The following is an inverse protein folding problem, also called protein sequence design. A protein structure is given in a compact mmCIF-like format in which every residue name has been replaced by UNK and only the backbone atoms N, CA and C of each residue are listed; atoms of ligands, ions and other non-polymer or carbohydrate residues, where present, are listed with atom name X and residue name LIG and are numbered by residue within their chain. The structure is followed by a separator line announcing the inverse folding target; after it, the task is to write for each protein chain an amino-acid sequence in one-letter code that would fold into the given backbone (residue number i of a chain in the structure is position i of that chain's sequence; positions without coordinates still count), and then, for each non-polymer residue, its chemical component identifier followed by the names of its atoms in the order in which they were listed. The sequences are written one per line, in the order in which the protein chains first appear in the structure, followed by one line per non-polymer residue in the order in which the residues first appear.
data_IF_073256502182
#
_entry.id   IF_073256502182
#
_cell.length_a   1.000
_cell.length_b   1.000
_cell.length_c   1.000
_cell.angle_alpha   90.00
_cell.angle_beta   90.00
_cell.angle_gamma   90.00
#
_symmetry.space_group_name_H-M   'P 1'
#
loop_
_entity.id
_entity.type
_entity.pdbx_description
1 polymer ?
#
# COMPACT_ATOMS: atom_id res chain seq x y z
N UNK A 1 4.96 -8.08 77.48
CA UNK A 1 3.96 -7.40 76.49
C UNK A 1 4.48 -6.45 75.69
N UNK A 2 4.88 -6.81 74.11
CA UNK A 2 4.33 -6.20 72.82
C UNK A 2 5.72 -7.03 71.87
N UNK A 3 4.41 -7.70 71.23
CA UNK A 3 5.02 -8.59 69.91
C UNK A 3 5.18 -7.56 68.91
N UNK A 4 6.31 -7.63 68.18
CA UNK A 4 6.35 -6.75 66.86
C UNK A 4 6.27 -8.59 66.14
N UNK A 5 5.44 -8.48 65.00
CA UNK A 5 5.09 -9.09 64.15
C UNK A 5 5.85 -8.03 62.97
N UNK A 6 6.84 -8.83 62.18
CA UNK A 6 7.34 -8.33 60.83
C UNK A 6 6.55 -9.10 59.77
N UNK A 7 5.89 -8.39 59.13
CA UNK A 7 5.23 -8.91 57.50
C UNK A 7 6.27 -8.26 56.49
N UNK A 8 7.19 -9.24 56.14
CA UNK A 8 8.06 -9.06 55.28
C UNK A 8 6.81 -9.28 53.65
N UNK A 9 7.00 -8.22 53.17
CA UNK A 9 5.86 -8.60 51.84
C UNK A 9 6.69 -9.12 50.54
N UNK A 10 6.67 -10.41 50.23
CA UNK A 10 7.16 -10.91 49.00
C UNK A 10 6.15 -9.61 47.21
N UNK A 11 7.46 -8.60 46.99
CA UNK A 11 7.41 -7.99 46.41
C UNK A 11 7.68 -8.89 44.91
N UNK A 12 6.73 -9.49 44.32
CA UNK A 12 6.43 -10.23 42.74
C UNK A 12 6.87 -8.88 41.76
N UNK A 13 7.84 -8.84 41.30
CA UNK A 13 8.18 -7.97 40.15
C UNK A 13 7.69 -8.81 38.84
N UNK A 14 6.19 -8.53 38.95
CA UNK A 14 6.00 -8.54 37.62
C UNK A 14 6.43 -8.61 36.21
N UNK A 15 7.79 -8.71 35.37
CA UNK A 15 8.32 -8.35 34.34
C UNK A 15 7.78 -8.71 33.56
N UNK A 16 6.91 -7.35 32.75
CA UNK A 16 6.31 -7.31 31.71
C UNK A 16 7.09 -7.98 30.44
N UNK A 17 7.76 -8.89 30.05
CA UNK A 17 8.12 -8.50 28.87
C UNK A 17 7.28 -8.26 27.50
N UNK A 18 7.42 -7.26 27.44
CA UNK A 18 6.62 -6.32 26.02
C UNK A 18 7.61 -7.11 24.98
N UNK A 19 7.45 -8.51 24.73
CA UNK A 19 8.08 -8.99 23.40
C UNK A 19 7.40 -7.77 22.36
N UNK A 20 8.29 -6.70 21.72
CA UNK A 20 7.92 -6.02 20.51
C UNK A 20 8.39 -7.58 19.54
N UNK A 21 7.15 -7.84 18.93
CA UNK A 21 7.32 -8.94 17.85
C UNK A 21 7.84 -8.11 16.67
N UNK A 22 9.11 -8.32 16.37
CA UNK A 22 10.23 -8.32 15.68
C UNK A 22 9.58 -8.30 14.64
N UNK A 23 8.76 -6.34 13.75
CA UNK A 23 8.52 -6.12 12.82
C UNK A 23 9.59 -6.96 11.74
N UNK A 24 8.80 -7.83 10.80
CA UNK A 24 9.78 -8.56 10.11
C UNK A 24 9.60 -7.60 8.90
N UNK A 25 10.29 -6.50 8.59
CA UNK A 25 11.01 -5.67 7.28
C UNK A 25 11.74 -6.53 6.88
N UNK A 26 11.54 -6.74 5.24
CA UNK A 26 12.55 -7.43 4.52
C UNK A 26 12.81 -6.80 3.40
N UNK A 27 14.31 -6.52 3.11
CA UNK A 27 14.72 -6.17 1.90
C UNK A 27 14.79 -7.20 0.66
N UNK A 28 13.84 -6.85 -0.08
CA UNK A 28 13.64 -7.93 -1.20
C UNK A 28 14.72 -7.37 -2.76
N UNK A 29 15.09 -8.03 -3.43
CA UNK A 29 16.01 -7.87 -4.12
C UNK A 29 15.20 -8.80 -5.48
N UNK A 30 14.60 -7.94 -6.36
CA UNK A 30 13.33 -8.41 -7.55
C UNK A 30 14.10 -8.50 -8.46
N UNK A 31 15.21 -8.11 -8.49
CA UNK A 31 16.03 -7.74 -9.99
C UNK A 31 15.42 -6.99 -10.60
N UNK A 32 16.06 -6.77 -12.12
CA UNK A 32 15.62 -5.62 -13.17
C UNK A 32 17.32 -4.71 -13.52
N UNK A 33 18.10 -5.56 -14.96
CA UNK A 33 19.07 -5.26 -15.25
C UNK A 33 20.45 -5.52 -15.08
N UNK A 34 21.25 -5.36 -16.34
CA UNK A 34 22.58 -6.37 -16.62
C UNK A 34 23.90 -5.64 -15.06
N UNK A 35 22.67 -4.42 -14.09
CA UNK A 35 23.90 -4.02 -12.90
C UNK A 35 22.84 -3.86 -11.47
N UNK A 36 22.15 -5.04 -11.39
CA UNK A 36 21.22 -5.35 -10.45
C UNK A 36 19.77 -4.33 -10.14
N UNK A 37 18.65 -4.61 -10.13
CA UNK A 37 17.14 -4.17 -9.85
C UNK A 37 16.68 -3.86 -8.97
N UNK A 38 15.71 -3.45 -8.56
CA UNK A 38 15.41 -2.15 -7.58
C UNK A 38 14.86 -3.44 -6.78
N UNK A 39 15.43 -2.76 -5.22
CA UNK A 39 15.05 -3.34 -4.34
C UNK A 39 13.20 -2.87 -3.92
N UNK A 40 12.86 -3.67 -3.27
CA UNK A 40 11.80 -3.47 -2.30
C UNK A 40 11.27 -3.87 -1.03
N UNK A 41 10.82 -3.60 -0.01
CA UNK A 41 10.61 -3.65 1.08
C UNK A 41 9.26 -3.94 1.36
N UNK A 42 9.51 -5.06 1.90
CA UNK A 42 8.33 -6.27 2.32
C UNK A 42 7.85 -6.39 4.02
N UNK A 43 6.99 -6.25 4.15
CA UNK A 43 6.07 -6.10 5.63
C UNK A 43 5.26 -6.93 5.62
N UNK A 44 6.13 -8.92 6.28
CA UNK A 44 5.22 -9.31 6.53
C UNK A 44 4.58 -9.64 7.89
N UNK A 45 3.48 -10.70 8.31
CA UNK A 45 2.60 -10.44 9.38
C UNK A 45 3.30 -11.86 10.05
N UNK A 46 3.19 -11.99 11.59
CA UNK A 46 3.51 -12.71 12.47
C UNK A 46 3.44 -14.15 11.58
N UNK A 47 1.87 -14.17 11.08
CA UNK A 47 1.33 -15.41 10.50
C UNK A 47 1.43 -15.62 9.18
N UNK A 48 0.77 -16.46 8.66
CA UNK A 48 0.29 -16.69 6.78
C UNK A 48 -0.67 -15.13 6.84
N UNK A 49 0.31 -14.34 5.49
CA UNK A 49 -0.57 -13.76 4.75
C UNK A 49 -1.99 -14.24 4.74
N UNK A 50 -3.12 -13.17 4.44
CA UNK A 50 -4.41 -13.53 3.91
C UNK A 50 -4.66 -12.83 2.67
N UNK A 51 -3.95 -11.72 2.53
CA UNK A 51 -3.62 -11.59 1.11
C UNK A 51 -1.73 -10.75 0.76
N UNK A 52 -1.69 -9.93 0.15
CA UNK A 52 -1.00 -9.66 -0.34
C UNK A 52 -0.83 -8.38 -1.09
N UNK A 53 -0.13 -7.19 -1.08
CA UNK A 53 -0.43 -5.77 -1.72
C UNK A 53 1.13 -5.86 -2.20
N UNK A 54 0.75 -5.43 -3.61
CA UNK A 54 2.45 -4.98 -4.59
C UNK A 54 1.82 -3.32 -4.11
N UNK A 55 2.74 -2.32 -3.64
CA UNK A 55 2.70 -1.15 -3.25
C UNK A 55 3.31 -0.17 -4.50
N UNK A 56 2.69 0.42 -5.25
CA UNK A 56 3.12 1.41 -6.68
C UNK A 56 3.36 2.48 -6.34
N UNK A 57 4.30 3.59 -5.77
CA UNK A 57 4.35 4.38 -5.36
C UNK A 57 4.43 5.86 -6.59
N UNK A 58 3.29 6.82 -6.43
CA UNK A 58 3.56 8.01 -7.28
C UNK A 58 4.72 8.84 -7.69
N UNK A 59 4.92 10.03 -8.30
CA UNK A 59 6.06 10.70 -8.46
C UNK A 59 7.37 10.04 -9.15
N UNK A 60 8.33 9.93 -9.28
CA UNK A 60 9.22 8.77 -9.74
C UNK A 60 9.51 7.38 -9.38
N UNK A 61 8.58 7.46 -8.59
CA UNK A 61 8.88 6.01 -7.74
C UNK A 61 10.01 5.74 -6.80
N UNK A 62 10.59 6.43 -6.72
CA UNK A 62 11.96 6.74 -6.05
C UNK A 62 11.72 6.61 -4.57
N UNK A 63 11.65 5.83 -4.02
CA UNK A 63 11.23 5.38 -2.70
C UNK A 63 12.96 5.39 -1.89
N UNK A 64 13.95 5.12 -2.10
CA UNK A 64 15.74 5.43 -2.01
C UNK A 64 15.53 3.80 -0.56
N UNK A 65 15.10 2.72 -0.94
CA UNK A 65 15.49 1.56 -0.47
C UNK A 65 16.65 1.24 0.35
N UNK A 66 16.92 0.92 1.29
CA UNK A 66 18.67 0.65 1.74
C UNK A 66 18.50 -0.79 2.05
N UNK A 67 19.88 -1.56 1.67
CA UNK A 67 20.14 -2.52 1.72
C UNK A 67 20.13 -3.12 3.19
N UNK A 68 19.81 -2.32 4.44
CA UNK A 68 19.59 -2.08 5.79
C UNK A 68 17.79 -2.12 5.55
N UNK A 69 17.17 -1.84 4.72
CA UNK A 69 15.78 -1.49 5.07
C UNK A 69 15.60 -0.06 5.49
N UNK A 70 16.54 1.25 5.01
CA UNK A 70 16.15 2.60 5.59
C UNK A 70 15.17 2.64 4.04
N UNK A 71 14.65 3.72 4.59
CA UNK A 71 13.69 5.01 3.42
C UNK A 71 14.26 6.17 3.33
N UNK A 72 14.51 6.46 1.87
CA UNK A 72 15.44 7.78 1.86
C UNK A 72 14.06 8.63 1.55
N UNK A 73 12.94 8.77 1.01
CA UNK A 73 12.02 9.00 0.66
C UNK A 73 10.46 8.61 1.35
N UNK A 74 10.21 8.81 2.78
CA UNK A 74 8.95 8.15 3.27
C UNK A 74 7.36 9.48 3.45
N UNK A 75 8.23 10.15 2.99
CA UNK A 75 6.41 11.60 2.93
C UNK A 75 5.58 10.83 1.92
N UNK A 76 5.57 9.87 1.46
CA UNK A 76 4.18 9.52 0.42
C UNK A 76 3.68 8.62 1.31
N UNK A 77 2.07 8.93 1.44
CA UNK A 77 1.08 8.39 2.69
C UNK A 77 1.63 6.29 2.14
N UNK A 78 1.45 5.92 0.71
CA UNK A 78 1.44 4.11 0.94
C UNK A 78 2.82 4.09 1.00
N UNK A 79 4.17 4.50 1.11
CA UNK A 79 4.97 4.11 1.83
C UNK A 79 5.27 4.18 3.35
N UNK A 80 4.90 5.18 4.30
CA UNK A 80 4.59 5.27 5.46
C UNK A 80 3.47 4.40 6.07
N UNK A 81 2.53 4.19 5.03
CA UNK A 81 1.04 3.35 5.92
C UNK A 81 1.31 2.12 5.51
N UNK A 82 2.64 1.19 5.17
CA UNK A 82 3.19 0.15 4.02
C UNK A 82 3.03 -1.08 5.52
N UNK A 83 2.97 -0.87 6.57
CA UNK A 83 2.64 -1.49 7.83
C UNK A 83 1.76 -1.70 8.47
N UNK A 84 0.67 -0.61 8.24
CA UNK A 84 -0.68 -0.53 8.86
C UNK A 84 -1.73 -2.10 8.40
N UNK A 85 -1.27 -2.30 7.05
CA UNK A 85 -2.10 -3.82 6.31
C UNK A 85 -1.59 -5.01 7.66
N UNK A 86 -0.41 -5.09 8.25
CA UNK A 86 0.14 -6.12 9.03
C UNK A 86 -1.38 -6.17 10.18
N UNK A 87 -2.22 -5.77 10.59
CA UNK A 87 -3.04 -5.63 11.31
C UNK A 87 -3.77 -6.63 10.98
N UNK A 88 -4.26 -6.39 10.01
CA UNK A 88 -5.36 -7.07 9.39
C UNK A 88 -4.84 -8.38 8.51
N UNK A 89 -3.79 -8.73 8.63
CA UNK A 89 -3.32 -9.90 7.95
C UNK A 89 -2.41 -9.82 6.87
N UNK A 90 -2.22 -8.40 6.50
CA UNK A 90 -2.03 -8.39 5.29
C UNK A 90 -0.69 -8.16 4.93
N UNK A 91 0.19 -9.06 4.24
CA UNK A 91 1.44 -8.52 3.97
C UNK A 91 1.59 -7.45 2.50
N UNK A 92 2.81 -6.56 2.48
CA UNK A 92 2.73 -5.76 1.75
C UNK A 92 4.25 -5.45 1.24
N UNK A 93 4.54 -4.95 0.28
CA UNK A 93 6.11 -5.49 -0.84
C UNK A 93 5.51 -3.46 -1.66
N UNK A 94 6.87 -2.75 -0.88
CA UNK A 94 6.48 -2.08 -1.34
C UNK A 94 7.94 -1.29 -2.46
N UNK A 95 7.22 -1.03 -3.48
CA UNK A 95 8.75 -1.18 -4.46
C UNK A 95 9.63 0.15 -4.91
N UNK A 96 10.43 -0.15 -4.86
CA UNK A 96 11.54 1.27 -5.61
C UNK A 96 11.69 1.59 -7.13
N UNK A 97 11.90 2.36 -7.36
CA UNK A 97 11.45 3.34 -9.11
C UNK A 97 12.22 1.94 -10.17
N UNK A 98 13.09 1.11 -9.77
CA UNK A 98 13.59 0.55 -10.79
C UNK A 98 12.99 -0.41 -10.44
N UNK A 99 12.16 -1.07 -9.55
CA UNK A 99 11.82 -2.56 -9.23
C UNK A 99 11.05 -2.64 -10.29
N UNK A 100 10.81 -4.35 -10.85
CA UNK A 100 10.02 -5.19 -11.74
C UNK A 100 8.43 -5.00 -10.86
N UNK A 101 7.14 -4.49 -11.41
CA UNK A 101 6.25 -4.81 -10.86
C UNK A 101 5.32 -6.10 -11.01
N UNK A 102 5.84 -6.38 -11.93
CA UNK A 102 4.99 -8.18 -12.13
C UNK A 102 6.16 -8.79 -11.50
N UNK A 103 7.04 -8.86 -11.20
CA UNK A 103 8.33 -10.29 -10.72
C UNK A 103 7.63 -9.76 -8.73
N UNK A 104 7.25 -8.40 -8.79
CA UNK A 104 6.60 -8.47 -7.30
C UNK A 104 5.39 -8.80 -6.80
N UNK A 105 4.70 -8.99 -8.04
CA UNK A 105 3.18 -10.00 -8.11
C UNK A 105 3.62 -11.17 -7.95
N UNK A 106 4.48 -11.87 -9.16
CA UNK A 106 5.17 -13.18 -9.09
C UNK A 106 5.45 -13.77 -7.38
N UNK A 107 6.82 -12.82 -6.90
CA UNK A 107 7.34 -12.82 -5.55
C UNK A 107 6.29 -12.53 -4.39
N UNK A 108 4.78 -12.27 -4.64
CA UNK A 108 3.85 -11.81 -3.76
C UNK A 108 3.53 -13.73 -3.16
N UNK A 109 3.04 -13.97 -4.76
CA UNK A 109 2.13 -15.50 -4.43
C UNK A 109 2.54 -16.07 -3.82
N UNK A 110 3.80 -16.72 -3.77
CA UNK A 110 4.35 -17.57 -2.72
C UNK A 110 3.88 -17.24 -1.11
N UNK A 111 3.77 -15.97 -1.15
CA UNK A 111 3.66 -15.44 0.54
C UNK A 111 1.75 -15.00 0.86
N UNK A 112 1.17 -14.91 0.07
CA UNK A 112 -0.62 -15.10 -0.03
C UNK A 112 -1.19 -15.84 -1.09
N UNK A 113 -2.25 -16.16 -0.65
CA UNK A 113 -3.11 -16.49 -1.55
C UNK A 113 -3.81 -15.64 -2.49
N UNK A 114 -3.68 -14.29 -2.56
CA UNK A 114 -4.02 -13.17 -3.14
C UNK A 114 -2.98 -12.40 -2.99
N UNK A 115 -2.94 -11.49 -4.29
CA UNK A 115 -2.13 -10.52 -4.55
C UNK A 115 -2.74 -9.31 -5.24
N UNK A 116 -3.00 -8.13 -4.48
CA UNK A 116 -3.76 -7.15 -5.04
C UNK A 116 -1.94 -5.90 -5.36
N UNK A 117 -2.52 -5.33 -6.57
CA UNK A 117 -1.50 -4.15 -6.84
C UNK A 117 -2.63 -2.87 -6.71
N UNK A 118 -1.64 -2.09 -5.55
CA UNK A 118 -2.31 -1.08 -5.45
C UNK A 118 -1.41 0.18 -6.04
N UNK A 119 -1.91 1.17 -6.61
CA UNK A 119 -1.47 1.89 -7.50
C UNK A 119 -2.08 3.46 -7.11
N UNK A 120 -0.75 4.04 -6.77
CA UNK A 120 -0.89 5.36 -6.92
C UNK A 120 -0.44 6.71 -7.50
N UNK A 121 -1.11 8.01 -7.96
CA UNK A 121 -0.99 8.44 -8.80
C UNK A 121 -0.06 8.51 -9.97
N UNK A 122 1.00 8.44 -10.25
CA UNK A 122 1.91 8.32 -11.51
C UNK A 122 2.07 6.66 -11.65
N UNK A 123 2.15 5.81 -10.25
CA UNK A 123 1.96 4.72 -10.44
C UNK A 123 1.34 3.70 -10.91
N UNK A 124 0.15 4.28 -11.03
CA UNK A 124 -0.77 3.75 -12.24
C UNK A 124 -0.45 3.40 -13.64
N UNK A 125 0.40 4.06 -13.92
CA UNK A 125 1.37 4.09 -15.31
C UNK A 125 1.88 2.65 -15.53
N UNK A 126 1.86 1.90 -14.26
CA UNK A 126 3.10 0.46 -13.95
C UNK A 126 1.92 -0.37 -14.03
N UNK A 127 0.66 -0.36 -14.28
CA UNK A 127 -0.37 -1.51 -13.88
C UNK A 127 -0.71 -2.16 -15.47
N UNK A 128 -0.75 -2.11 -16.22
CA UNK A 128 -0.29 -2.34 -18.19
C UNK A 128 0.13 -3.22 -17.43
N UNK A 129 1.87 -3.06 -17.13
CA UNK A 129 2.59 -4.40 -17.35
C UNK A 129 2.57 -5.71 -16.26
N UNK A 130 1.90 -5.17 -15.27
CA UNK A 130 1.33 -6.56 -14.12
C UNK A 130 0.31 -7.33 -14.49
N UNK A 131 -0.43 -6.98 -15.34
CA UNK A 131 -1.24 -7.61 -15.99
C UNK A 131 -1.06 -9.19 -16.74
N UNK A 132 -0.38 -9.78 -17.38
CA UNK A 132 0.15 -10.65 -17.22
C UNK A 132 0.92 -11.44 -16.41
N UNK A 133 1.32 -10.83 -15.09
CA UNK A 133 1.22 -11.80 -13.90
C UNK A 133 0.44 -12.18 -13.21
N UNK A 134 -1.08 -11.60 -14.03
CA UNK A 134 -2.76 -12.01 -13.10
C UNK A 134 -2.92 -11.69 -11.72
N UNK A 135 -2.59 -10.17 -11.29
CA UNK A 135 -3.20 -9.70 -9.78
C UNK A 135 -4.46 -10.00 -9.46
N UNK A 136 -4.77 -10.46 -8.64
CA UNK A 136 -6.44 -10.91 -8.11
C UNK A 136 -7.02 -9.67 -8.14
N UNK A 137 -6.58 -8.93 -8.12
CA UNK A 137 -7.35 -7.01 -7.97
C UNK A 137 -6.49 -5.84 -8.24
N UNK A 138 -6.70 -5.09 -8.45
CA UNK A 138 -6.03 -3.45 -8.49
C UNK A 138 -7.29 -2.62 -7.86
N UNK A 139 -6.03 -1.75 -7.10
CA UNK A 139 -6.48 -0.77 -6.21
C UNK A 139 -6.01 0.70 -7.22
N UNK A 140 -7.00 1.51 -7.57
CA UNK A 140 -6.22 3.01 -8.16
C UNK A 140 -6.30 3.91 -7.07
N UNK A 141 -5.40 4.82 -6.27
CA UNK A 141 -5.77 5.77 -5.04
C UNK A 141 -5.06 7.24 -5.64
N UNK A 142 -5.36 7.99 -5.90
CA UNK A 142 -5.61 9.08 -6.56
C UNK A 142 -4.58 8.83 -7.70
N UNK A 143 -5.17 8.50 -8.91
CA UNK A 143 -4.68 7.82 -9.90
C UNK A 143 -4.63 8.83 -10.72
N UNK A 144 -3.30 8.36 -11.56
CA UNK A 144 -3.38 8.62 -13.45
C UNK A 144 -3.96 8.15 -14.21
N UNK A 145 -5.84 8.22 -14.09
CA UNK A 145 -6.64 7.40 -14.77
C UNK A 145 -6.63 7.31 -16.32
N UNK A 146 -6.35 8.43 -16.65
CA UNK A 146 -6.40 8.94 -18.08
C UNK A 146 -5.20 7.76 -19.28
N UNK A 147 -4.17 8.13 -18.41
CA UNK A 147 -3.01 7.33 -19.09
C UNK A 147 -2.68 6.27 -18.60
N UNK A 148 -3.09 5.56 -17.75
CA UNK A 148 -3.21 4.13 -17.37
C UNK A 148 -4.66 3.23 -18.29
N UNK A 149 -5.50 4.27 -18.72
CA UNK A 149 -6.70 3.74 -19.50
C UNK A 149 -6.11 3.37 -20.85
N UNK A 150 -5.39 4.47 -20.90
CA UNK A 150 -4.46 3.93 -23.13
C UNK A 150 -3.36 3.12 -22.51
N UNK A 151 -2.81 2.81 -21.51
CA UNK A 151 -2.36 1.52 -21.53
C UNK A 151 -2.55 0.10 -21.02
N UNK A 152 -3.72 0.33 -20.24
CA UNK A 152 -4.11 -0.82 -20.27
C UNK A 152 -4.54 -1.82 -21.59
N UNK A 153 -5.63 0.16 -22.25
CA UNK A 153 -6.26 -0.70 -23.49
C UNK A 153 -7.72 -1.03 -23.96
N UNK A 154 -7.92 -2.87 -23.12
CA UNK A 154 -9.32 -3.41 -23.01
C UNK A 154 -9.85 -3.37 -21.53
N UNK A 155 -10.51 -2.59 -20.78
CA UNK A 155 -11.04 -2.59 -19.97
C UNK A 155 -10.84 -4.32 -19.60
N UNK A 156 -11.77 -5.34 -20.36
CA UNK A 156 -11.42 -6.62 -20.18
C UNK A 156 -10.74 -7.52 -19.59
N UNK A 157 -9.34 -6.68 -19.26
CA UNK A 157 -8.16 -7.54 -19.16
C UNK A 157 -7.94 -7.01 -17.48
N UNK A 158 -8.82 -6.21 -16.93
CA UNK A 158 -8.77 -5.73 -15.66
C UNK A 158 -9.34 -6.64 -14.42
N UNK A 159 -8.78 -7.29 -13.25
CA UNK A 159 -9.37 -7.78 -12.50
C UNK A 159 -10.17 -7.28 -12.13
N UNK A 160 -11.05 -7.92 -10.60
CA UNK A 160 -11.97 -6.95 -9.55
C UNK A 160 -10.45 -5.68 -9.66
N UNK A 161 -11.28 -4.22 -9.78
CA UNK A 161 -10.91 -3.20 -9.34
C UNK A 161 -11.69 -2.26 -8.51
N UNK A 162 -10.54 -1.81 -7.73
CA UNK A 162 -11.22 -0.71 -6.53
C UNK A 162 -10.82 0.94 -7.15
N UNK A 163 -11.45 2.15 -7.43
CA UNK A 163 -10.98 3.17 -7.40
C UNK A 163 -11.13 4.14 -5.91
N UNK A 164 -10.09 4.63 -5.59
CA UNK A 164 -10.35 5.40 -4.15
C UNK A 164 -9.66 6.71 -4.84
N UNK A 165 -10.41 7.95 -4.50
CA UNK A 165 -10.16 8.73 -4.82
C UNK A 165 -10.92 9.69 -4.09
N UNK A 166 -10.34 11.01 -3.63
CA UNK A 166 -10.39 12.17 -2.69
C UNK A 166 -11.37 13.43 -3.35
N UNK A 167 -12.42 13.45 -3.17
CA UNK A 167 -13.61 14.42 -3.65
C UNK A 167 -13.14 15.98 -3.98
N UNK A 168 -12.36 16.21 -3.08
CA UNK A 168 -11.69 17.94 -3.47
C UNK A 168 -10.19 17.51 -3.95
N UNK A 169 -9.64 16.80 -4.62
CA UNK A 169 -8.51 16.22 -5.42
C UNK A 169 -8.55 17.05 -6.44
N UNK A 170 -7.29 18.33 -6.39
CA UNK A 170 -7.08 19.54 -7.23
C UNK A 170 -5.51 19.22 -8.22
N UNK A 171 -4.90 18.04 -7.96
CA UNK A 171 -3.87 17.80 -9.36
C UNK A 171 -4.38 18.04 -10.31
N UNK A 172 -3.46 18.65 -10.31
CA UNK A 172 -3.88 18.87 -12.47
C UNK A 172 -4.34 17.35 -13.05
N UNK A 173 -3.19 15.89 -12.86
CA UNK A 173 -3.21 14.85 -13.71
C UNK A 173 -4.50 13.83 -12.89
N UNK A 174 -4.85 14.01 -11.55
CA UNK A 174 -5.75 13.08 -10.99
C UNK A 174 -7.30 13.65 -10.30
N UNK A 175 -7.80 14.52 -11.42
CA UNK A 175 -9.26 15.20 -10.70
C UNK A 175 -9.53 14.02 -10.74
N UNK A 176 -10.98 14.20 -10.17
CA UNK A 176 -12.40 13.57 -9.79
C UNK A 176 -13.27 13.16 -11.09
N UNK A 177 -13.12 13.97 -12.02
CA UNK A 177 -13.58 13.64 -13.36
C UNK A 177 -12.69 12.66 -13.90
N UNK A 178 -11.57 12.34 -13.68
CA UNK A 178 -10.80 11.07 -13.73
C UNK A 178 -11.53 9.90 -13.33
N UNK A 179 -12.14 9.43 -12.43
CA UNK A 179 -11.75 9.02 -11.22
C UNK A 179 -13.41 8.40 -12.18
N UNK A 180 -14.46 9.44 -12.55
CA UNK A 180 -15.90 8.72 -12.93
C UNK A 180 -15.68 8.47 -14.26
N UNK A 181 -14.65 9.18 -15.46
CA UNK A 181 -14.79 8.66 -16.94
C UNK A 181 -13.82 7.04 -16.38
N UNK A 182 -13.09 7.31 -16.13
CA UNK A 182 -12.35 5.80 -15.57
C UNK A 182 -13.68 4.76 -15.48
N UNK A 183 -14.77 4.62 -14.23
CA UNK A 183 -15.63 3.62 -14.01
C UNK A 183 -16.13 3.65 -14.96
N UNK A 184 -16.99 4.57 -16.04
CA UNK A 184 -17.73 4.62 -16.99
C UNK A 184 -17.34 3.45 -17.72
N UNK A 185 -15.77 3.86 -18.42
CA UNK A 185 -15.15 3.18 -19.51
C UNK A 185 -14.93 1.99 -19.06
N UNK A 186 -15.24 1.64 -17.80
CA UNK A 186 -15.14 -0.13 -17.41
C UNK A 186 -16.61 -0.77 -17.12
N UNK A 187 -17.05 0.33 -17.77
CA UNK A 187 -19.09 -0.38 -17.69
C UNK A 187 -19.25 -0.80 -16.42
N UNK A 188 -18.78 0.23 -15.37
CA UNK A 188 -19.05 0.05 -13.89
C UNK A 188 -18.31 -1.16 -13.27
N UNK A 189 -17.65 -1.93 -14.03
CA UNK A 189 -17.22 -2.75 -13.13
C UNK A 189 -15.60 -2.62 -11.76
N UNK A 190 -15.31 -1.06 -12.41
CA UNK A 190 -14.43 -0.46 -11.42
C UNK A 190 -15.24 -0.14 -10.04
N UNK A 191 -15.13 -0.36 -9.35
CA UNK A 191 -15.81 0.50 -7.70
C UNK A 191 -15.11 1.10 -7.63
N UNK A 192 -15.71 2.62 -7.75
CA UNK A 192 -15.50 4.02 -7.30
C UNK A 192 -15.72 4.11 -5.87
N UNK A 193 -14.47 4.60 -5.14
CA UNK A 193 -15.38 4.92 -3.60
C UNK A 193 -14.22 6.05 -2.96
N UNK A 194 -15.32 6.98 -2.96
CA UNK A 194 -15.23 8.43 -2.54
C UNK A 194 -14.70 8.58 -0.93
N UNK A 195 -13.75 9.53 -0.76
CA UNK A 195 -13.09 9.82 0.40
C UNK A 195 -13.30 11.62 0.57
N UNK A 196 -13.54 11.93 1.91
CA UNK A 196 -14.08 13.33 1.66
C UNK A 196 -13.59 13.54 3.39
N UNK A 197 -13.24 15.26 3.52
CA UNK A 197 -12.86 15.87 4.62
C UNK A 197 -11.00 15.90 4.82
N UNK A 198 -10.77 15.39 5.82
CA UNK A 198 -9.05 15.89 5.84
C UNK A 198 -8.66 16.96 5.80
N UNK A 199 -7.37 17.10 5.73
CA UNK A 199 -6.94 18.76 5.23
C UNK A 199 -6.13 18.96 3.98
N UNK A 200 -6.17 20.30 3.37
CA UNK A 200 -4.67 20.13 2.10
C UNK A 200 -3.81 21.67 2.56
N UNK A 201 -2.71 21.20 2.04
CA UNK A 201 -1.57 22.52 2.54
C UNK A 201 -0.53 22.06 1.32
N UNK A 202 -0.03 23.24 0.59
CA UNK A 202 1.19 23.37 -0.03
C UNK A 202 0.47 22.59 -2.42
N UNK A 203 1.51 22.49 -2.70
CA UNK A 203 1.06 21.72 -3.99
C UNK A 203 -0.03 20.59 -3.74
N UNK A 204 -1.09 20.91 -4.53
CA UNK A 204 -2.20 20.10 -4.77
C UNK A 204 -1.68 18.35 -4.83
N UNK A 205 -0.82 18.45 -6.16
CA UNK A 205 -0.18 17.12 -6.24
C UNK A 205 0.68 16.09 -5.18
N UNK A 206 0.77 17.20 -4.20
CA UNK A 206 1.63 16.43 -2.96
C UNK A 206 0.62 15.41 -1.82
N UNK A 207 1.72 14.95 -1.06
CA UNK A 207 1.57 14.36 -0.06
C UNK A 207 0.60 14.94 1.05
N UNK A 208 1.04 15.71 1.36
CA UNK A 208 0.10 17.04 1.99
C UNK A 208 -1.10 17.69 1.89
N UNK A 209 -1.60 17.24 0.57
CA UNK A 209 -2.96 17.43 0.13
C UNK A 209 -3.79 16.66 0.01
N UNK A 210 -4.84 16.63 -0.44
CA UNK A 210 -6.17 15.82 -0.80
C UNK A 210 -5.75 14.29 -1.73
N UNK A 211 -5.16 15.26 -2.50
CA UNK A 211 -4.58 13.93 -3.29
C UNK A 211 -3.57 13.11 -2.45
N UNK A 212 -3.03 13.29 -1.05
CA UNK A 212 -2.23 12.17 -0.63
C UNK A 212 -2.74 11.64 0.12
N UNK A 213 -4.33 12.13 0.51
CA UNK A 213 -5.63 11.71 1.46
C UNK A 213 -4.99 11.95 3.21
N UNK A 214 -4.68 13.13 3.35
CA UNK A 214 -3.54 14.22 4.81
C UNK A 214 -4.79 13.70 5.68
N UNK A 215 -4.75 13.20 6.86
CA UNK A 215 -5.54 12.65 7.49
C UNK A 215 -7.05 12.13 7.35
N UNK A 216 -6.91 11.42 6.47
CA UNK A 216 -7.89 10.02 5.99
C UNK A 216 -6.95 9.10 5.72
N UNK A 217 -5.86 8.99 5.68
CA UNK A 217 -4.60 7.39 5.01
C UNK A 217 -5.37 6.43 5.70
N UNK A 218 -5.96 6.45 6.97
CA UNK A 218 -6.73 5.15 7.99
C UNK A 218 -7.56 4.63 6.97
N UNK A 219 -8.67 5.73 6.95
CA UNK A 219 -9.64 5.65 5.77
C UNK A 219 -9.12 4.61 4.87
N UNK A 220 -8.56 5.38 3.70
CA UNK A 220 -8.06 4.55 2.16
C UNK A 220 -6.89 3.31 3.11
N UNK A 221 -6.26 3.17 4.01
CA UNK A 221 -5.70 1.64 4.55
C UNK A 221 -6.94 0.83 4.81
N UNK A 222 -8.18 1.34 5.37
CA UNK A 222 -9.34 0.15 5.61
C UNK A 222 -10.16 0.09 4.04
N UNK A 223 -9.97 0.64 3.45
CA UNK A 223 -10.86 0.16 2.38
C UNK A 223 -9.92 -0.74 1.69
N UNK A 224 -8.64 -0.53 1.42
CA UNK A 224 -7.40 -1.52 0.56
C UNK A 224 -7.91 -3.00 1.21
N UNK A 225 -7.98 -2.90 2.38
CA UNK A 225 -7.70 -4.30 3.26
C UNK A 225 -8.71 -4.62 3.58
N UNK A 226 -9.97 -4.19 3.15
CA UNK A 226 -11.26 -4.43 3.17
C UNK A 226 -11.96 -5.43 1.89
N UNK A 227 -11.66 -4.53 0.36
CA UNK A 227 -11.27 -4.65 -0.69
C UNK A 227 -10.87 -5.71 -1.09
N UNK A 228 -9.25 -6.24 -0.36
CA UNK A 228 -8.28 -7.31 -0.58
C UNK A 228 -8.73 -8.44 0.14
N UNK A 229 -9.47 -8.23 1.40
CA UNK A 229 -10.18 -9.33 2.02
C UNK A 229 -11.83 -9.75 1.66
N UNK A 230 -12.32 -9.17 0.80
CA UNK A 230 -13.19 -9.32 -0.17
C UNK A 230 -13.25 -10.26 -1.24
N UNK A 231 -11.75 -10.17 -2.11
CA UNK A 231 -11.16 -11.35 -3.08
C UNK A 231 -11.55 -12.93 -2.49
N UNK A 232 -12.67 -13.15 -3.40
CA UNK A 232 -12.85 -14.70 -3.41
C UNK A 232 -11.50 -15.42 -3.40
#
# INVERSE_FOLDING_TARGET
MQTFRTVAALLVASLLLSIAAARAEEVVDLGGGLFGGGRALLDKPAGKARAGLVLLTGGDGYVGIGSDGSVARDGNWIVRTRSAYLRSGIASITLDANADPAKAVEYMRAIAPRVIVVAMSRGALKVAGTLPARPDGIVFASSMLDEARGMIGDPGRLPPTLIIHHRQDTCRVTLPESAVAFQQWTGGKARLLWIDGGSSTGNPCQARAYHGFIGREGQVVSAIASFAGSLR
#
